data_IF_779291491024
#
_entry.id   IF_779291491024
#
_cell.length_a   1.000
_cell.length_b   1.000
_cell.length_c   1.000
_cell.angle_alpha   90.00
_cell.angle_beta   90.00
_cell.angle_gamma   90.00
#
_symmetry.space_group_name_H-M   'P 1'
#
loop_
_entity.id
_entity.type
_entity.pdbx_description
1 polymer ?
#
# COMPACT_ATOMS: atom_id res chain seq x y z
N UNK A 1 6.18 -15.54 6.34
CA UNK A 1 4.76 -15.13 6.21
C UNK A 1 4.97 -13.68 5.70
N UNK A 2 3.94 -13.22 4.76
CA UNK A 2 4.39 -12.02 3.58
C UNK A 2 3.23 -11.31 4.47
N UNK A 3 3.99 -10.03 4.88
CA UNK A 3 2.70 -8.70 5.30
C UNK A 3 2.10 -8.37 4.32
N UNK A 4 2.59 -8.35 3.02
CA UNK A 4 1.61 -7.66 2.27
C UNK A 4 1.07 -9.11 1.00
N UNK A 5 -0.44 -8.81 1.06
CA UNK A 5 -0.70 -10.19 -0.52
C UNK A 5 -1.19 -8.92 -1.47
N UNK A 6 -0.82 -9.30 -2.54
CA UNK A 6 -0.76 -9.20 -3.59
C UNK A 6 -1.90 -10.43 -4.50
N UNK A 7 -2.77 -9.84 -4.97
CA UNK A 7 -3.55 -10.93 -6.22
C UNK A 7 -4.21 -9.88 -7.45
N UNK A 8 -3.62 -10.74 -8.35
CA UNK A 8 -3.89 -10.20 -9.81
C UNK A 8 -4.99 -10.90 -10.28
N UNK A 9 -6.51 -10.87 -10.16
CA UNK A 9 -7.20 -11.86 -10.92
C UNK A 9 -8.85 -11.55 -11.26
N UNK A 10 -8.90 -11.85 -12.53
CA UNK A 10 -10.31 -11.33 -13.27
C UNK A 10 -10.20 -9.95 -13.32
N UNK A 11 -9.16 -9.06 -13.24
CA UNK A 11 -8.74 -7.54 -14.01
C UNK A 11 -9.02 -6.51 -12.79
N UNK A 12 -8.88 -7.49 -11.35
CA UNK A 12 -9.29 -6.68 -10.10
C UNK A 12 -7.74 -7.27 -9.69
N UNK A 13 -6.64 -5.94 -9.13
CA UNK A 13 -5.21 -6.09 -8.63
C UNK A 13 -5.89 -6.01 -7.26
N UNK A 14 -5.89 -6.71 -6.30
CA UNK A 14 -6.04 -6.50 -4.76
C UNK A 14 -4.58 -6.37 -3.82
N UNK A 15 -4.25 -5.69 -3.62
CA UNK A 15 -3.04 -5.44 -2.64
C UNK A 15 -4.10 -5.23 -0.89
N UNK A 16 -3.21 -6.21 -0.39
CA UNK A 16 -3.98 -6.11 1.37
C UNK A 16 -2.50 -6.16 2.35
N UNK A 17 -2.84 -5.39 2.86
CA UNK A 17 -1.81 -4.62 4.25
C UNK A 17 -2.27 -5.87 5.15
N UNK A 18 -1.11 -7.22 5.48
CA UNK A 18 -1.44 -8.58 6.26
C UNK A 18 -0.39 -8.41 7.00
N UNK A 19 -0.65 -7.20 8.03
CA UNK A 19 0.19 -7.72 9.26
C UNK A 19 -1.13 -6.73 10.72
N UNK A 20 -1.72 -6.99 10.78
CA UNK A 20 -2.86 -6.57 11.80
C UNK A 20 -2.09 -6.24 13.38
N UNK A 21 -1.28 -7.25 13.71
CA UNK A 21 -0.67 -7.08 14.97
C UNK A 21 -0.21 -5.99 15.08
N UNK A 22 0.83 -5.13 14.05
CA UNK A 22 1.19 -3.95 14.36
C UNK A 22 0.17 -2.96 13.90
N UNK A 23 -0.79 -2.89 13.63
CA UNK A 23 -2.18 -1.71 12.67
C UNK A 23 -1.65 -1.52 10.99
N UNK A 24 -1.21 -3.00 10.44
CA UNK A 24 -0.77 -2.83 9.37
C UNK A 24 -0.17 -1.30 8.88
N UNK A 25 1.42 -0.77 9.53
CA UNK A 25 2.46 -0.11 9.36
C UNK A 25 3.26 -0.61 8.34
N UNK A 26 3.74 0.20 7.79
CA UNK A 26 4.33 -0.79 6.44
C UNK A 26 6.21 -0.21 6.41
N UNK A 27 6.69 -0.81 5.80
CA UNK A 27 8.33 -0.81 5.57
C UNK A 27 8.35 -0.11 4.00
N UNK A 28 10.13 0.59 3.82
CA UNK A 28 9.66 0.54 2.58
C UNK A 28 9.89 0.07 1.57
N UNK A 29 10.16 -1.51 1.91
CA UNK A 29 10.15 -2.49 1.03
C UNK A 29 8.89 -3.21 0.48
N UNK A 30 7.98 -3.01 1.35
CA UNK A 30 6.32 -3.32 1.13
C UNK A 30 5.98 -2.27 -0.03
N UNK A 31 6.09 -0.94 0.90
CA UNK A 31 5.57 0.14 -0.78
C UNK A 31 6.51 0.16 -1.76
N UNK A 32 7.79 -0.65 -2.08
CA UNK A 32 8.04 -0.62 -3.13
C UNK A 32 7.56 -2.00 -3.77
N UNK A 33 7.06 -2.46 -3.12
CA UNK A 33 6.34 -4.21 -3.44
C UNK A 33 4.96 -4.16 -4.12
N UNK A 34 4.28 -2.83 -3.58
CA UNK A 34 3.04 -2.24 -3.84
C UNK A 34 3.36 -1.19 -5.67
N UNK A 35 4.18 -0.78 -5.48
CA UNK A 35 4.88 0.09 -6.41
C UNK A 35 4.66 -1.33 -7.74
N UNK A 36 5.50 -1.86 -7.06
CA UNK A 36 6.41 -2.86 -8.18
C UNK A 36 4.89 -3.31 -9.48
N UNK A 37 4.15 -3.72 -8.34
CA UNK A 37 2.42 -4.83 -8.77
C UNK A 37 1.91 -3.47 -9.61
N UNK A 38 1.70 -2.18 -8.95
CA UNK A 38 0.80 -1.70 -9.91
C UNK A 38 1.73 -1.33 -11.46
N UNK A 39 3.07 -0.96 -11.33
CA UNK A 39 3.96 -0.92 -12.77
C UNK A 39 3.72 -2.10 -13.58
N UNK A 40 4.17 -3.24 -12.84
CA UNK A 40 3.61 -4.45 -13.51
C UNK A 40 2.37 -4.91 -13.88
N UNK A 41 1.43 -4.02 -13.69
CA UNK A 41 -0.11 -4.37 -13.74
C UNK A 41 -0.30 -5.37 -15.40
N UNK A 42 -0.94 -6.14 -15.52
CA UNK A 42 -1.51 -6.99 -16.87
C UNK A 42 -2.69 -6.99 -17.22
N UNK A 43 -3.44 -6.30 -17.94
CA UNK A 43 -5.25 -6.88 -17.75
C UNK A 43 -5.76 -6.42 -16.52
N UNK A 44 -5.06 -5.43 -15.90
CA UNK A 44 -5.77 -5.10 -14.64
C UNK A 44 -7.01 -3.90 -15.38
N UNK A 45 -8.41 -3.81 -14.92
CA UNK A 45 -9.23 -3.13 -15.07
C UNK A 45 -9.02 -2.11 -13.68
N UNK A 46 -8.67 -2.59 -12.39
CA UNK A 46 -9.02 -1.88 -11.30
C UNK A 46 -8.00 -2.56 -10.34
N UNK A 47 -7.74 -1.65 -9.60
CA UNK A 47 -6.36 -1.74 -8.61
C UNK A 47 -6.96 -1.39 -6.75
N UNK A 48 -7.53 -2.45 -5.71
CA UNK A 48 -8.22 -2.10 -4.35
C UNK A 48 -7.00 -2.02 -4.06
N UNK A 49 -6.51 -0.99 -2.83
CA UNK A 49 -5.71 -1.52 -1.69
C UNK A 49 -6.98 -1.36 -0.36
N UNK A 50 -6.29 -2.46 0.67
CA UNK A 50 -7.07 -2.74 1.87
C UNK A 50 -6.17 -2.99 2.56
N UNK A 51 -6.81 -3.55 4.05
CA UNK A 51 -6.53 -3.81 5.43
C UNK A 51 -6.73 -5.05 6.01
N UNK A 52 -6.35 -5.75 6.47
CA UNK A 52 -6.61 -6.75 7.54
C UNK A 52 -6.23 -6.63 8.94
N UNK A 53 -7.38 -6.96 9.52
CA UNK A 53 -7.97 -6.75 10.39
C UNK A 53 -8.76 -4.83 10.95
N UNK A 54 -8.54 -4.32 12.11
CA UNK A 54 -9.42 -3.08 12.22
C UNK A 54 -8.30 -2.04 12.00
N UNK A 55 -7.23 -2.26 10.75
CA UNK A 55 -6.21 -0.61 10.51
C UNK A 55 -6.43 -0.89 9.27
N UNK A 56 -6.37 0.27 8.34
CA UNK A 56 -6.05 0.26 6.92
C UNK A 56 -4.44 0.04 6.64
N UNK A 57 -3.70 1.23 7.77
CA UNK A 57 -2.92 1.65 7.20
C UNK A 57 -2.25 2.80 8.75
N UNK A 58 -1.39 2.15 9.27
CA UNK A 58 -0.91 3.37 10.16
C UNK A 58 0.27 3.97 10.70
N UNK A 59 0.60 3.82 9.46
CA UNK A 59 1.65 4.52 9.02
C UNK A 59 3.03 3.75 8.54
N UNK A 60 4.03 4.65 8.74
CA UNK A 60 5.58 3.87 8.36
C UNK A 60 5.79 2.83 9.55
N UNK A 61 6.62 2.03 9.63
CA UNK A 61 7.60 0.86 10.83
C UNK A 61 8.58 2.28 11.06
N UNK A 62 8.11 2.32 12.74
CA UNK A 62 8.85 3.02 13.54
C UNK A 62 9.61 2.58 14.54
N UNK A 63 11.26 2.32 14.51
CA UNK A 63 12.15 1.49 15.35
C UNK A 63 12.71 2.40 16.09
N UNK A 64 12.66 2.75 17.37
CA UNK A 64 13.61 3.78 17.84
C UNK A 64 15.25 3.14 17.17
N UNK A 65 15.69 4.58 17.21
CA UNK A 65 17.34 4.19 16.81
C UNK A 65 17.82 3.73 15.64
N UNK A 66 16.48 3.36 14.87
CA UNK A 66 16.41 3.02 13.42
C UNK A 66 16.36 4.02 12.17
N UNK A 67 16.86 4.23 11.69
CA UNK A 67 16.27 5.25 10.13
C UNK A 67 16.04 4.61 9.13
N UNK A 68 14.79 4.39 8.75
CA UNK A 68 14.94 3.94 7.16
C UNK A 68 15.00 5.04 6.49
N UNK A 69 16.10 5.18 5.48
CA UNK A 69 16.75 5.72 4.76
C UNK A 69 15.95 5.87 3.10
N UNK A 70 15.00 5.00 2.90
CA UNK A 70 14.39 4.61 1.78
C UNK A 70 12.94 4.77 1.89
N UNK A 71 13.00 5.41 3.05
CA UNK A 71 10.69 5.61 3.44
C UNK A 71 10.12 6.74 2.21
N UNK A 72 11.17 7.75 2.62
CA UNK A 72 10.25 9.03 2.01
C UNK A 72 10.82 8.53 0.01
N UNK A 73 11.74 8.09 -0.65
CA UNK A 73 11.71 7.75 -1.87
C UNK A 73 10.72 6.75 -1.96
N UNK A 74 10.46 5.78 -1.13
CA UNK A 74 9.60 4.61 -1.47
C UNK A 74 8.31 4.77 -1.79
N UNK A 75 7.80 6.20 -0.52
CA UNK A 75 6.70 6.63 -0.11
C UNK A 75 6.20 7.46 -1.41
N UNK A 76 7.04 8.45 -2.28
CA UNK A 76 6.94 9.02 -3.21
C UNK A 76 6.70 8.27 -4.65
N UNK A 77 7.53 6.98 -4.66
CA UNK A 77 7.26 5.88 -5.99
C UNK A 77 6.16 5.60 -5.58
N UNK A 78 5.13 4.85 -4.41
CA UNK A 78 3.82 4.22 -4.61
C UNK A 78 2.95 5.50 -5.09
N UNK A 79 2.96 6.45 -4.31
CA UNK A 79 2.26 7.52 -4.48
C UNK A 79 2.25 7.79 -6.33
N UNK A 80 2.96 7.94 -6.71
CA UNK A 80 3.50 8.40 -7.90
C UNK A 80 2.73 7.32 -9.16
N UNK A 81 3.19 5.72 -8.55
CA UNK A 81 2.30 4.91 -9.52
C UNK A 81 1.56 4.63 -9.07
N UNK A 82 0.43 5.14 -7.50
CA UNK A 82 -1.01 5.03 -8.06
C UNK A 82 -1.40 6.36 -8.89
N UNK A 83 -0.66 7.77 -8.63
CA UNK A 83 -1.44 8.61 -9.37
C UNK A 83 -1.45 8.62 -11.25
N UNK A 84 -0.59 7.40 -11.44
CA UNK A 84 0.13 7.09 -12.90
C UNK A 84 -0.04 6.25 -13.50
N UNK A 85 -1.11 5.32 -12.57
CA UNK A 85 -1.90 4.07 -12.85
C UNK A 85 -3.06 4.08 -13.98
N UNK A 86 -2.86 3.53 -15.16
CA UNK A 86 -3.67 3.57 -16.34
C UNK A 86 -5.16 3.01 -16.38
N UNK A 87 -5.52 3.06 -15.03
CA UNK A 87 -6.60 1.82 -14.45
C UNK A 87 -6.72 3.18 -12.95
N UNK A 88 -8.26 3.13 -12.78
CA UNK A 88 -8.53 3.26 -10.78
C UNK A 88 -7.92 2.57 -10.09
N UNK A 89 -7.97 3.56 -9.03
CA UNK A 89 -6.93 2.69 -8.08
C UNK A 89 -8.13 2.68 -6.79
N UNK A 90 -8.83 2.35 -6.28
CA UNK A 90 -9.32 2.46 -4.96
C UNK A 90 -8.94 1.68 -3.63
N UNK A 91 -9.54 3.00 -2.35
CA UNK A 91 -9.02 2.47 -1.01
C UNK A 91 -10.34 2.13 -0.92
N UNK A 92 -10.31 0.91 -0.10
CA UNK A 92 -11.52 0.18 0.52
C UNK A 92 -10.83 -0.01 2.49
N UNK A 93 -10.86 1.44 2.93
CA UNK A 93 -10.27 2.12 4.06
C UNK A 93 -11.34 1.43 4.93
N UNK A 94 -10.80 0.53 5.47
CA UNK A 94 -11.49 -0.60 6.73
C UNK A 94 -11.26 0.16 8.11
N UNK A 95 -11.03 0.76 8.54
CA UNK A 95 -10.44 1.67 10.05
C UNK A 95 -9.16 2.82 9.69
N UNK A 96 -8.60 2.42 10.74
CA UNK A 96 -6.96 3.66 11.03
C UNK A 96 -6.70 3.42 9.42
N UNK A 97 -6.05 4.84 9.00
CA UNK A 97 -5.46 5.33 7.74
C UNK A 97 -4.55 6.32 8.71
N UNK A 98 -4.04 6.47 9.40
CA UNK A 98 -2.84 7.67 10.09
C UNK A 98 -1.38 7.70 9.04
N UNK A 99 -1.29 8.74 8.96
CA UNK A 99 0.50 9.40 8.83
C UNK A 99 -0.27 8.94 7.19
N UNK A 100 1.38 8.35 6.88
CA UNK A 100 1.24 7.68 5.50
C UNK A 100 0.28 6.84 5.13
N UNK A 101 -0.40 6.09 6.09
CA UNK A 101 -1.73 5.53 5.48
C UNK A 101 -2.85 6.29 5.41
N UNK A 102 -2.96 7.21 5.48
CA UNK A 102 -3.70 8.77 5.23
C UNK A 102 -3.09 9.15 4.04
N UNK A 103 -1.73 9.42 3.86
CA UNK A 103 -1.51 9.83 2.42
C UNK A 103 -1.46 8.73 1.46
N UNK A 104 -1.40 7.67 1.48
CA UNK A 104 -1.89 6.33 0.71
C UNK A 104 -3.90 6.62 0.08
N UNK A 105 -4.70 6.77 0.95
CA UNK A 105 -6.30 6.72 0.99
C UNK A 105 -6.30 7.58 0.08
N UNK A 106 -5.59 9.15 0.56
CA UNK A 106 -5.87 9.94 -0.41
C UNK A 106 -5.59 10.09 -1.88
N UNK A 107 -4.36 9.32 -2.09
CA UNK A 107 -3.98 8.98 -3.07
C UNK A 107 -4.59 8.57 -4.71
N UNK A 108 -5.63 7.62 -3.54
CA UNK A 108 -6.19 6.52 -4.68
C UNK A 108 -7.40 7.49 -5.05
N UNK A 109 -8.21 7.17 -6.34
CA UNK A 109 -9.40 7.66 -6.78
C UNK A 109 -10.25 7.86 -6.17
#
# INVERSE_FOLDING_TARGET
>A
MSDLSIVNEDGVLKVTITCPDRLNSVTSQMLNQMADALEAADGVRVAVFGGEGRAFCSGAVMVPGAVDDQILAAIERVIGAITKAPFPVVAAVNGLAAGLGSSLALACD
#
